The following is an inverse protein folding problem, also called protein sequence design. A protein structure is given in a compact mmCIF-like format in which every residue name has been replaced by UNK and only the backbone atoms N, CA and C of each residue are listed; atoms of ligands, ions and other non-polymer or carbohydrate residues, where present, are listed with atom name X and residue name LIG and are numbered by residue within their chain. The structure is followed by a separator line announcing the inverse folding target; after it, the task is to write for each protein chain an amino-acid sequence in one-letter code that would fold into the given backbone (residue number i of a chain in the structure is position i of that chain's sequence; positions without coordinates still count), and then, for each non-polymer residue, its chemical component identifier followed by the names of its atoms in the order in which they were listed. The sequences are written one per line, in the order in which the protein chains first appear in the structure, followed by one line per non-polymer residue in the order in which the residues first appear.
data_IF_383370371775
#
_entry.id   IF_383370371775
#
_cell.length_a   1.000
_cell.length_b   1.000
_cell.length_c   1.000
_cell.angle_alpha   90.00
_cell.angle_beta   90.00
_cell.angle_gamma   90.00
#
_symmetry.space_group_name_H-M   'P 1'
#
loop_
_entity.id
_entity.type
_entity.pdbx_description
1 polymer ?
#
# COMPACT_ATOMS: atom_id res chain seq x y z
N UNK A 1 2.62 36.48 -39.15
CA UNK A 1 2.25 35.87 -38.53
C UNK A 1 1.01 35.80 -37.66
N UNK A 2 -0.33 35.34 -37.87
CA UNK A 2 -1.25 35.34 -36.57
C UNK A 2 -1.00 34.63 -35.42
N UNK A 3 -0.36 35.17 -34.51
CA UNK A 3 -0.17 34.74 -33.04
C UNK A 3 -1.06 34.98 -31.91
N UNK A 4 -1.83 35.56 -32.45
CA UNK A 4 -3.16 36.16 -31.38
C UNK A 4 -4.22 34.76 -31.20
N UNK A 5 -4.66 33.86 -32.20
CA UNK A 5 -5.31 32.74 -31.50
C UNK A 5 -4.33 31.29 -31.07
N UNK A 6 -3.47 31.54 -31.04
CA UNK A 6 -2.01 30.85 -30.51
C UNK A 6 -1.55 31.08 -28.79
N UNK A 7 -2.09 32.48 -28.85
CA UNK A 7 -1.78 33.15 -27.21
C UNK A 7 -3.11 32.98 -26.86
N UNK A 8 -4.68 33.31 -27.15
CA UNK A 8 -5.82 32.71 -26.48
C UNK A 8 -5.55 30.82 -26.02
N UNK A 9 -5.09 30.07 -26.89
CA UNK A 9 -5.67 28.78 -27.27
C UNK A 9 -4.49 28.38 -25.51
N UNK A 10 -3.10 29.07 -25.38
CA UNK A 10 -2.26 28.86 -24.34
C UNK A 10 -2.92 29.63 -23.09
N UNK A 11 -3.60 30.66 -23.42
CA UNK A 11 -3.86 31.19 -21.85
C UNK A 11 -5.74 30.21 -21.32
N UNK A 12 -5.90 29.91 -22.14
CA UNK A 12 -7.45 28.43 -22.03
C UNK A 12 -6.82 27.40 -21.62
N UNK A 13 -5.73 26.92 -22.23
CA UNK A 13 -5.04 25.50 -21.13
C UNK A 13 -4.46 26.26 -19.73
N UNK A 14 -4.00 26.81 -19.80
CA UNK A 14 -3.48 27.89 -18.30
C UNK A 14 -4.66 27.73 -17.27
N UNK A 15 -5.27 28.57 -17.60
CA UNK A 15 -6.67 28.74 -16.91
C UNK A 15 -7.13 27.24 -16.56
N UNK A 16 -7.18 26.25 -17.63
CA UNK A 16 -7.62 24.68 -16.98
C UNK A 16 -6.78 23.85 -16.12
N UNK A 17 -5.57 24.40 -16.07
CA UNK A 17 -4.49 23.80 -15.55
C UNK A 17 -4.59 24.40 -13.72
N UNK A 18 -4.89 26.02 -13.78
CA UNK A 18 -5.21 26.39 -12.18
C UNK A 18 -6.44 25.69 -11.81
N UNK A 19 -7.82 25.58 -12.65
CA UNK A 19 -8.67 25.12 -12.30
C UNK A 19 -8.46 23.72 -11.51
N UNK A 20 -7.61 22.45 -12.33
CA UNK A 20 -7.48 21.28 -11.59
C UNK A 20 -6.75 21.33 -10.35
N UNK A 21 -5.69 22.23 -10.53
CA UNK A 21 -4.67 22.26 -9.26
C UNK A 21 -5.27 22.73 -7.73
N UNK A 22 -6.60 23.60 -8.26
CA UNK A 22 -7.28 24.48 -7.27
C UNK A 22 -8.45 23.40 -6.75
N UNK A 23 -8.76 22.51 -7.38
CA UNK A 23 -9.60 21.12 -6.79
C UNK A 23 -9.14 20.38 -6.14
N UNK A 24 -9.65 20.11 -4.28
CA UNK A 24 -8.70 19.37 -3.53
C UNK A 24 -8.69 18.24 -3.96
N UNK A 25 -7.51 17.26 -4.16
CA UNK A 25 -7.28 16.20 -3.93
C UNK A 25 -8.03 14.95 -3.38
N UNK A 26 -8.92 14.74 -4.04
CA UNK A 26 -9.58 13.87 -2.92
C UNK A 26 -8.95 12.90 -1.96
N UNK A 27 -9.10 13.14 -0.72
CA UNK A 27 -8.37 12.72 0.29
C UNK A 27 -8.96 11.35 0.51
N UNK A 28 -8.37 10.23 -0.13
CA UNK A 28 -8.91 8.89 0.48
C UNK A 28 -8.62 9.23 1.95
N UNK A 29 -9.75 9.17 2.95
CA UNK A 29 -9.54 9.00 4.12
C UNK A 29 -9.44 7.43 4.27
N UNK A 30 -8.16 7.05 4.07
CA UNK A 30 -8.01 5.77 4.52
C UNK A 30 -8.23 5.38 6.24
N UNK A 31 -9.54 5.69 6.48
CA UNK A 31 -9.74 4.99 7.65
C UNK A 31 -9.53 3.64 7.24
N UNK A 32 -8.37 3.02 7.64
CA UNK A 32 -8.04 1.97 8.13
C UNK A 32 -9.01 1.82 9.39
N UNK A 33 -9.76 0.75 9.31
CA UNK A 33 -10.41 0.19 10.66
C UNK A 33 -8.96 0.09 11.41
N UNK A 34 -8.61 1.50 11.99
CA UNK A 34 -8.25 0.91 13.64
C UNK A 34 -8.65 -0.57 14.46
N UNK A 35 -8.28 -1.35 13.09
CA UNK A 35 -8.32 -3.00 14.20
C UNK A 35 -7.81 -2.57 15.33
N UNK A 36 -8.41 -2.39 16.24
CA UNK A 36 -7.34 -2.57 17.63
C UNK A 36 -6.49 -3.76 17.81
N UNK A 37 -5.56 -3.97 17.55
CA UNK A 37 -4.63 -4.50 17.05
C UNK A 37 -5.00 -6.01 18.49
N UNK A 38 -5.66 -6.65 18.13
CA UNK A 38 -5.62 -8.18 19.58
C UNK A 38 -4.55 -7.91 20.23
N UNK A 39 -4.29 -8.00 21.36
CA UNK A 39 -3.04 -7.54 21.84
C UNK A 39 -2.45 -8.80 21.94
N UNK A 40 -2.85 -9.73 21.50
CA UNK A 40 -2.54 -11.44 21.37
C UNK A 40 -1.91 -11.37 19.61
N UNK A 41 -0.53 -10.86 19.78
CA UNK A 41 0.64 -11.29 18.61
C UNK A 41 0.11 -11.76 17.61
N UNK A 42 -0.92 -11.23 16.52
CA UNK A 42 -1.22 -11.32 15.38
C UNK A 42 -1.78 -9.55 14.71
N UNK A 43 -1.06 -9.34 13.74
CA UNK A 43 -0.96 -8.05 13.54
C UNK A 43 -1.61 -7.99 11.85
N UNK A 44 -2.47 -7.37 11.30
CA UNK A 44 -2.63 -6.86 9.92
C UNK A 44 -2.19 -5.59 9.24
N UNK A 45 -1.72 -6.04 8.26
CA UNK A 45 -0.93 -4.05 7.64
C UNK A 45 -1.60 -4.61 6.60
N UNK A 46 -2.42 -3.08 5.78
CA UNK A 46 -2.25 -2.57 4.76
C UNK A 46 -0.95 -2.38 4.00
N UNK A 47 -0.53 -2.95 2.59
CA UNK A 47 0.49 -2.78 2.06
C UNK A 47 -0.05 -1.62 0.75
N UNK A 48 -1.23 -2.04 0.34
CA UNK A 48 -1.55 -1.41 -0.98
C UNK A 48 -3.26 -1.91 -1.05
N UNK A 49 -3.70 -1.22 -2.00
CA UNK A 49 -5.58 -1.51 -2.30
C UNK A 49 -5.77 -3.01 -1.97
N UNK A 50 -4.89 -4.17 -2.89
CA UNK A 50 -5.25 -4.86 -3.48
C UNK A 50 -4.23 -5.95 -2.29
N UNK A 51 -3.73 -5.89 -1.66
CA UNK A 51 -2.69 -6.01 -0.91
C UNK A 51 -2.48 -6.03 0.47
N UNK A 52 -2.50 -7.05 1.44
CA UNK A 52 -2.19 -7.18 3.00
C UNK A 52 -1.40 -7.73 3.56
N UNK A 53 -0.49 -7.43 4.51
CA UNK A 53 0.30 -8.64 5.25
C UNK A 53 -0.23 -9.31 6.95
N UNK A 54 -0.08 -10.28 6.79
CA UNK A 54 -0.47 -10.42 8.49
C UNK A 54 1.15 -11.06 8.94
N UNK A 55 1.10 -10.10 10.22
CA UNK A 55 2.30 -10.92 11.32
C UNK A 55 1.97 -10.92 12.23
N UNK A 56 2.73 -12.62 12.50
CA UNK A 56 2.87 -12.73 13.80
C UNK A 56 3.69 -12.62 14.57
N UNK A 57 3.61 -11.95 15.46
CA UNK A 57 4.56 -11.25 16.64
C UNK A 57 4.31 -12.81 18.03
N UNK A 58 3.54 -13.37 18.19
CA UNK A 58 3.20 -14.51 19.41
C UNK A 58 4.76 -15.38 19.58
N UNK A 59 4.74 -14.69 20.65
CA UNK A 59 6.06 -15.74 21.37
C UNK A 59 5.82 -17.38 20.88
N UNK A 60 4.31 -17.72 21.02
CA UNK A 60 4.38 -19.07 21.59
C UNK A 60 3.87 -19.73 20.50
N UNK A 61 3.02 -19.29 19.57
CA UNK A 61 2.51 -19.38 17.95
C UNK A 61 3.57 -20.40 17.27
N UNK A 62 4.63 -20.92 17.56
CA UNK A 62 5.72 -21.51 16.31
C UNK A 62 6.09 -21.19 15.27
N UNK A 63 5.49 -19.52 14.70
CA UNK A 63 5.48 -19.03 13.62
C UNK A 63 5.62 -17.73 13.93
N UNK A 64 6.18 -17.20 15.26
CA UNK A 64 6.44 -15.60 15.64
C UNK A 64 7.55 -15.26 14.53
N UNK A 65 7.59 -14.42 14.09
CA UNK A 65 8.41 -13.92 13.32
C UNK A 65 7.89 -13.97 11.96
N UNK A 66 6.80 -14.36 11.46
CA UNK A 66 6.24 -14.92 9.76
C UNK A 66 6.10 -13.83 9.69
N UNK A 67 5.53 -13.38 8.46
CA UNK A 67 4.98 -12.41 7.39
C UNK A 67 4.52 -13.08 6.47
N UNK A 68 3.14 -12.80 6.27
CA UNK A 68 2.40 -13.57 5.25
C UNK A 68 1.86 -12.32 4.36
N UNK A 69 2.66 -12.34 3.31
CA UNK A 69 2.10 -11.11 1.74
C UNK A 69 0.64 -11.77 1.15
N UNK A 70 -0.53 -11.81 1.38
CA UNK A 70 -2.08 -11.62 0.80
C UNK A 70 -1.87 -10.55 -0.28
N UNK A 71 -2.31 -10.75 -1.42
CA UNK A 71 -2.94 -10.43 -2.17
C UNK A 71 -4.71 -10.70 -2.85
N UNK A 72 -5.37 -9.82 -2.93
CA UNK A 72 -6.54 -10.37 -3.15
C UNK A 72 -6.97 -10.50 -4.39
N UNK A 73 -7.55 -11.61 -4.90
CA UNK A 73 -8.06 -11.59 -6.26
C UNK A 73 -9.61 -11.60 -6.59
N UNK A 74 -9.48 -10.45 -6.98
CA UNK A 74 -10.80 -9.67 -7.79
C UNK A 74 -11.70 -10.25 -8.58
N UNK A 75 -11.40 -11.50 -9.42
CA UNK A 75 -12.04 -12.14 -10.14
C UNK A 75 -12.48 -13.18 -9.21
N UNK A 76 -12.13 -14.24 -8.17
CA UNK A 76 -12.03 -14.85 -7.37
C UNK A 76 -13.05 -14.66 -5.95
N UNK A 77 -12.66 -13.25 -6.07
CA UNK A 77 -12.59 -13.04 -4.34
C UNK A 77 -12.54 -13.62 -3.22
N UNK A 78 -11.28 -13.79 -3.51
CA UNK A 78 -10.18 -14.70 -2.31
C UNK A 78 -8.64 -14.23 -2.25
N UNK A 79 -7.86 -14.11 -1.50
CA UNK A 79 -6.94 -13.95 -0.88
C UNK A 79 -5.82 -14.79 -1.30
N UNK A 80 -4.82 -14.49 -2.48
CA UNK A 80 -3.82 -15.44 -2.64
C UNK A 80 -2.27 -15.31 -1.68
N UNK A 81 -1.90 -16.18 -1.45
CA UNK A 81 -0.46 -15.73 -0.62
C UNK A 81 0.60 -15.58 -1.63
N UNK A 82 1.02 -14.10 -2.02
CA UNK A 82 2.01 -14.19 -2.58
C UNK A 82 3.90 -13.72 -2.21
N UNK A 83 3.81 -14.09 -0.79
CA UNK A 83 4.94 -14.05 -0.89
C UNK A 83 4.96 -14.30 1.42
N UNK A 84 6.12 -15.23 1.29
CA UNK A 84 6.15 -15.47 2.96
C UNK A 84 7.47 -15.26 3.53
N UNK A 85 7.98 -14.76 4.73
CA UNK A 85 9.37 -14.33 5.05
C UNK A 85 9.21 -14.12 6.39
N UNK A 86 10.53 -14.63 7.57
CA UNK A 86 10.61 -15.01 8.82
C UNK A 86 11.49 -13.85 8.53
N UNK A 87 10.69 -12.41 8.97
CA UNK A 87 11.97 -11.38 9.71
C UNK A 87 12.75 -11.18 11.15
N UNK A 88 12.60 -12.86 12.08
CA UNK A 88 13.34 -13.36 12.73
C UNK A 88 14.67 -13.91 12.50
N UNK A 89 14.34 -15.10 11.79
CA UNK A 89 15.25 -15.69 10.66
C UNK A 89 16.35 -14.68 9.85
N UNK A 90 15.29 -13.78 9.45
CA UNK A 90 16.72 -12.89 8.56
C UNK A 90 17.40 -12.37 9.94
N UNK A 91 17.55 -11.37 10.71
CA UNK A 91 18.04 -10.82 11.68
C UNK A 91 18.91 -12.21 12.42
N UNK A 92 18.34 -13.26 12.59
CA UNK A 92 19.48 -14.53 13.41
C UNK A 92 20.68 -14.83 12.19
N UNK A 93 20.16 -15.10 11.07
CA UNK A 93 20.68 -15.91 9.95
C UNK A 93 21.23 -15.06 8.61
N UNK A 94 22.23 -13.85 8.88
CA UNK A 94 21.63 -12.50 7.80
C UNK A 94 22.41 -13.11 6.68
N UNK A 95 23.45 -14.11 6.66
CA UNK A 95 24.43 -14.64 5.49
C UNK A 95 23.63 -15.43 4.65
N UNK A 96 21.95 -15.99 5.18
CA UNK A 96 21.37 -16.74 4.34
C UNK A 96 20.79 -15.88 3.01
N UNK A 97 20.70 -15.13 3.40
CA UNK A 97 19.91 -13.25 2.43
C UNK A 97 20.35 -12.78 2.11
N UNK A 98 22.42 -12.73 1.85
CA UNK A 98 22.83 -12.23 1.14
C UNK A 98 23.62 -12.76 0.39
N UNK A 99 23.51 -12.46 -0.99
CA UNK A 99 24.10 -13.34 -2.62
C UNK A 99 25.31 -13.65 -2.62
#
# INVERSE_FOLDING_TARGET
MSDRPRTFLLFGIFICLIIIAMKPVPQFSYNAPQTQVPSSGESVVQLSENRIAIVDTNINSGMRGEVFVLEFDETKKTFNLVGRYNYVDFFRNPNKYIP
#
